data_IF_390710374167
#
_entry.id   IF_390710374167
#
_cell.length_a   1.000
_cell.length_b   1.000
_cell.length_c   1.000
_cell.angle_alpha   90.00
_cell.angle_beta   90.00
_cell.angle_gamma   90.00
#
_symmetry.space_group_name_H-M   'P 1'
#
loop_
_entity.id
_entity.type
_entity.pdbx_description
1 polymer ?
#
# COMPACT_ATOMS: atom_id res chain seq x y z
N UNK A 1 -18.73 -4.67 -8.65
CA UNK A 1 -18.04 -5.42 -9.17
C UNK A 1 -17.36 -4.34 -10.29
N UNK A 2 -16.30 -3.65 -10.42
CA UNK A 2 -16.31 -2.54 -10.69
C UNK A 2 -16.01 -2.56 -12.24
N UNK A 3 -16.28 -2.64 -13.70
CA UNK A 3 -16.19 -2.76 -14.74
C UNK A 3 -15.16 -1.94 -15.81
N UNK A 4 -13.74 -1.31 -14.23
CA UNK A 4 -12.79 -0.66 -14.90
C UNK A 4 -12.07 -2.00 -14.78
N UNK A 5 -11.94 -2.94 -14.33
CA UNK A 5 -10.75 -3.68 -14.40
C UNK A 5 -10.77 -4.92 -15.24
N UNK A 6 -11.71 -5.07 -15.81
CA UNK A 6 -11.74 -5.92 -17.14
C UNK A 6 -10.66 -6.03 -18.24
N UNK A 7 -9.63 -5.62 -18.03
CA UNK A 7 -8.39 -5.25 -19.09
C UNK A 7 -7.20 -5.09 -18.70
N UNK A 8 -7.04 -4.49 -17.13
CA UNK A 8 -5.84 -3.97 -16.52
C UNK A 8 -5.47 -5.09 -15.59
N UNK A 9 -6.63 -6.26 -15.34
CA UNK A 9 -5.96 -7.04 -13.74
C UNK A 9 -6.37 -6.47 -12.73
N UNK A 10 -6.59 -6.96 -11.64
CA UNK A 10 -7.01 -6.25 -10.34
C UNK A 10 -6.29 -6.71 -9.63
N UNK A 11 -5.77 -5.43 -8.97
CA UNK A 11 -4.50 -4.79 -7.94
C UNK A 11 -5.49 -5.17 -6.27
N UNK A 12 -5.27 -5.92 -4.97
CA UNK A 12 -5.73 -5.79 -4.05
C UNK A 12 -4.84 -5.75 -3.44
N UNK A 13 -4.68 -4.34 -1.71
CA UNK A 13 -4.18 -4.45 -1.25
C UNK A 13 -3.91 -5.53 -0.56
N UNK A 14 -3.25 -6.03 0.57
CA UNK A 14 -3.29 -7.14 1.60
C UNK A 14 -2.26 -6.41 2.68
N UNK A 15 -3.21 -6.02 3.70
CA UNK A 15 -2.35 -6.20 4.86
C UNK A 15 -1.65 -6.96 5.43
N UNK A 16 -1.12 -6.55 6.13
CA UNK A 16 -0.07 -7.31 6.78
C UNK A 16 -0.41 -7.90 8.22
N UNK A 17 -1.07 -7.06 8.99
CA UNK A 17 -1.84 -7.44 10.14
C UNK A 17 -3.38 -7.63 9.81
N UNK A 18 -3.40 -8.23 11.09
CA UNK A 18 -5.51 -8.24 11.63
C UNK A 18 -5.43 -8.09 13.01
N UNK A 19 -6.77 -7.99 13.33
CA UNK A 19 -6.76 -7.18 14.35
C UNK A 19 -7.59 -8.52 15.93
N UNK A 20 -7.10 -8.15 16.77
CA UNK A 20 -7.56 -9.30 17.86
C UNK A 20 -8.68 -9.95 18.02
N UNK A 21 -9.18 -9.37 17.43
CA UNK A 21 -11.39 -9.56 17.27
C UNK A 21 -11.47 -9.50 16.06
N UNK A 22 -10.46 -10.18 15.22
CA UNK A 22 -10.92 -10.59 13.65
C UNK A 22 -11.37 -12.50 13.45
N UNK A 23 -11.94 -12.55 12.68
CA UNK A 23 -12.09 -14.06 12.37
C UNK A 23 -10.94 -14.59 12.43
N UNK A 24 -9.90 -14.24 11.44
CA UNK A 24 -8.46 -14.71 11.97
C UNK A 24 -7.72 -15.03 13.01
N UNK A 25 -7.85 -14.28 14.05
CA UNK A 25 -7.35 -14.51 15.35
C UNK A 25 -8.41 -14.80 16.18
N UNK A 26 -9.16 -15.27 15.87
CA UNK A 26 -10.47 -16.08 16.60
C UNK A 26 -10.15 -17.51 16.35
N UNK A 27 -9.85 -17.61 14.97
CA UNK A 27 -9.73 -19.21 14.38
C UNK A 27 -8.44 -20.02 15.01
N UNK A 28 -8.00 -18.92 14.82
CA UNK A 28 -6.18 -19.97 14.61
C UNK A 28 -5.68 -18.70 15.90
N UNK A 29 -5.84 -18.65 16.62
CA UNK A 29 -5.01 -17.90 17.89
C UNK A 29 -3.55 -18.46 18.01
N UNK A 30 -3.22 -19.50 17.82
CA UNK A 30 -1.93 -19.71 18.37
C UNK A 30 -0.51 -19.39 17.33
N UNK A 31 -1.19 -18.53 16.11
CA UNK A 31 -0.61 -17.87 14.92
C UNK A 31 0.14 -16.34 15.97
N UNK A 32 -0.58 -16.13 16.18
CA UNK A 32 -0.63 -14.63 17.12
C UNK A 32 0.01 -14.06 18.53
N UNK A 33 0.62 -13.17 19.20
CA UNK A 33 1.39 -13.10 20.07
C UNK A 33 -0.43 -12.85 21.38
N UNK A 34 -1.17 -13.33 21.14
CA UNK A 34 -2.41 -13.50 22.48
C UNK A 34 -2.42 -14.00 23.57
N UNK A 35 -3.13 -13.45 24.50
CA UNK A 35 -3.61 -13.76 25.77
C UNK A 35 -4.48 -14.87 26.02
N UNK A 36 -4.54 -15.81 27.09
CA UNK A 36 -5.93 -16.72 27.10
C UNK A 36 -7.46 -16.23 26.92
N UNK A 37 -6.95 -15.09 26.84
CA UNK A 37 -8.75 -14.44 26.95
C UNK A 37 -8.60 -13.92 25.25
N UNK A 38 -7.47 -14.01 24.64
CA UNK A 38 -7.68 -13.61 23.36
C UNK A 38 -7.32 -11.76 22.69
N UNK A 39 -6.63 -11.41 23.83
CA UNK A 39 -6.27 -9.99 23.95
C UNK A 39 -4.68 -10.48 23.21
N UNK A 40 -4.23 -8.82 22.54
CA UNK A 40 -3.01 -9.12 22.37
C UNK A 40 -1.99 -8.51 23.03
N UNK A 41 -0.82 -9.29 23.60
CA UNK A 41 0.52 -9.23 24.17
C UNK A 41 1.45 -8.28 23.92
N UNK A 42 1.61 -8.31 22.79
CA UNK A 42 2.33 -8.04 21.83
C UNK A 42 1.84 -7.05 20.14
N UNK A 43 1.80 -5.80 20.67
CA UNK A 43 0.93 -5.24 19.39
C UNK A 43 2.19 -4.66 18.36
N UNK A 44 1.97 -4.63 17.09
CA UNK A 44 2.49 -3.94 16.07
C UNK A 44 2.37 -2.48 16.13
N UNK A 45 3.35 -1.62 15.39
CA UNK A 45 3.41 -0.08 15.16
C UNK A 45 4.51 0.00 14.49
N UNK A 46 5.01 1.50 14.57
CA UNK A 46 6.38 2.04 14.11
C UNK A 46 7.07 2.63 14.92
N UNK A 47 8.65 3.11 14.44
CA UNK A 47 9.35 4.00 15.90
C UNK A 47 8.71 5.48 15.40
N UNK A 48 9.37 6.42 16.27
CA UNK A 48 9.76 7.53 15.83
C UNK A 48 10.10 7.99 14.16
N UNK A 49 9.62 8.64 13.41
CA UNK A 49 9.87 8.86 11.99
C UNK A 49 9.80 10.20 11.79
N UNK A 50 10.15 11.16 11.06
CA UNK A 50 9.62 12.34 9.87
C UNK A 50 8.46 12.70 9.94
N UNK A 51 7.54 11.67 10.12
CA UNK A 51 5.76 11.82 9.33
C UNK A 51 5.29 11.70 10.77
N UNK A 52 5.77 10.89 12.07
CA UNK A 52 4.80 10.62 12.68
C UNK A 52 6.12 10.97 14.33
N UNK A 53 6.48 11.36 14.59
CA UNK A 53 7.51 12.65 15.81
C UNK A 53 7.52 11.26 17.20
N UNK A 54 5.96 10.63 17.23
CA UNK A 54 6.06 10.27 18.84
C UNK A 54 5.50 8.63 18.22
N UNK A 55 6.24 8.29 17.07
CA UNK A 55 6.05 6.79 16.48
C UNK A 55 4.39 6.64 16.04
N UNK A 56 4.47 5.46 15.87
CA UNK A 56 2.81 4.74 15.52
C UNK A 56 2.42 3.38 16.25
N UNK A 57 1.29 3.42 17.18
CA UNK A 57 0.93 2.05 17.97
C UNK A 57 -0.18 1.86 16.75
N UNK A 58 -0.18 1.06 16.23
CA UNK A 58 -1.88 0.04 15.19
C UNK A 58 -2.60 -0.41 15.88
N UNK A 59 -1.99 -1.14 17.33
CA UNK A 59 -2.56 -2.11 18.14
C UNK A 59 -2.93 -3.74 17.57
N UNK A 60 -2.44 -4.17 16.35
CA UNK A 60 -3.16 -5.28 15.84
C UNK A 60 -1.78 -6.39 16.48
N UNK A 61 -2.36 -7.54 16.92
CA UNK A 61 -0.83 -8.44 17.25
C UNK A 61 0.13 -8.63 16.51
N UNK A 62 1.09 -9.03 17.10
CA UNK A 62 1.89 -9.71 16.19
C UNK A 62 2.10 -10.87 15.87
N UNK A 63 2.71 -11.48 14.77
CA UNK A 63 2.51 -13.04 14.38
C UNK A 63 3.48 -13.82 15.51
N UNK A 64 3.00 -14.91 15.37
CA UNK A 64 4.53 -15.80 16.36
C UNK A 64 4.55 -16.39 14.92
N UNK A 65 6.06 -15.90 14.03
CA UNK A 65 6.59 -16.59 13.08
C UNK A 65 7.28 -17.77 12.84
N UNK A 66 8.04 -17.95 14.46
CA UNK A 66 8.20 -18.99 14.94
C UNK A 66 7.42 -20.39 14.50
N UNK A 67 5.75 -20.55 15.06
CA UNK A 67 5.50 -21.19 15.15
C UNK A 67 5.13 -21.20 13.86
N UNK A 68 4.79 -20.36 12.99
CA UNK A 68 4.04 -20.06 11.47
C UNK A 68 4.93 -21.20 10.63
N UNK A 69 6.22 -20.77 10.95
CA UNK A 69 7.29 -21.64 10.12
C UNK A 69 7.30 -23.04 10.48
N UNK A 70 7.29 -23.79 11.48
CA UNK A 70 6.87 -24.95 12.28
C UNK A 70 5.80 -26.12 11.08
N UNK A 71 4.98 -24.68 10.72
CA UNK A 71 3.77 -25.28 10.44
C UNK A 71 3.74 -25.09 8.70
N UNK A 72 4.88 -24.65 7.78
CA UNK A 72 5.12 -24.47 6.90
C UNK A 72 4.20 -22.88 6.14
N UNK A 73 4.26 -22.02 7.26
CA UNK A 73 3.26 -20.80 6.39
C UNK A 73 2.02 -21.24 6.47
N UNK A 74 1.18 -22.12 6.55
CA UNK A 74 -0.37 -22.21 6.08
C UNK A 74 -1.08 -21.16 6.06
N UNK A 75 -1.50 -20.56 6.96
CA UNK A 75 -2.26 -19.23 7.55
C UNK A 75 -1.94 -18.28 6.48
N UNK A 76 -0.73 -18.23 6.35
CA UNK A 76 -0.52 -16.85 5.48
C UNK A 76 -0.45 -17.78 3.84
N UNK A 77 -0.29 -19.03 3.23
CA UNK A 77 -0.43 -19.78 2.36
C UNK A 77 -1.94 -19.77 1.81
N UNK A 78 -2.87 -20.16 2.96
CA UNK A 78 -4.26 -19.81 2.57
C UNK A 78 -4.84 -18.63 2.23
N UNK A 79 -3.95 -17.62 2.97
CA UNK A 79 -4.37 -16.27 2.32
C UNK A 79 -4.07 -15.66 1.36
N UNK A 80 -2.78 -16.11 0.69
CA UNK A 80 -2.36 -15.82 -0.48
C UNK A 80 -3.24 -16.73 -1.74
N UNK A 81 -3.65 -17.83 -1.17
CA UNK A 81 -4.08 -18.60 -2.29
C UNK A 81 -5.37 -18.09 -2.74
N UNK A 82 -6.07 -17.73 -1.49
CA UNK A 82 -7.59 -16.85 -1.10
C UNK A 82 -7.56 -15.65 -2.57
N UNK A 83 -6.30 -15.15 -2.25
CA UNK A 83 -5.85 -13.06 -2.80
C UNK A 83 -6.12 -13.82 -4.32
N UNK A 84 -4.69 -14.31 -4.63
CA UNK A 84 -4.39 -14.54 -5.95
C UNK A 84 -5.48 -15.07 -7.23
N UNK A 85 -7.03 -15.91 -6.15
CA UNK A 85 -8.02 -16.25 -6.21
C UNK A 85 -8.97 -15.70 -7.50
N UNK A 86 -8.68 -14.23 -6.94
CA UNK A 86 -9.74 -13.21 -6.46
C UNK A 86 -8.82 -12.00 -7.63
N UNK A 87 -7.75 -12.10 -7.68
CA UNK A 87 -7.05 -10.80 -7.52
C UNK A 87 -5.56 -11.47 -8.54
N UNK A 88 -5.13 -10.67 -9.70
CA UNK A 88 -4.38 -10.49 -10.67
C UNK A 88 -3.04 -10.34 -9.92
N UNK A 89 -3.16 -9.58 -9.05
CA UNK A 89 -1.85 -8.59 -8.61
C UNK A 89 -2.03 -8.32 -7.39
N UNK A 90 -1.27 -9.01 -6.22
CA UNK A 90 -1.47 -8.52 -4.78
C UNK A 90 -0.17 -7.40 -3.96
N UNK A 91 -0.74 -6.56 -3.93
CA UNK A 91 0.16 -5.05 -2.69
C UNK A 91 0.15 -5.81 -1.41
N UNK A 92 1.71 -6.11 -1.38
CA UNK A 92 1.87 -6.45 0.03
C UNK A 92 2.14 -4.73 1.02
N UNK A 93 1.03 -4.68 1.96
CA UNK A 93 1.15 -3.59 2.77
C UNK A 93 2.28 -3.98 3.93
N UNK A 94 3.29 -3.48 4.56
CA UNK A 94 4.09 -2.73 4.98
C UNK A 94 5.31 -4.02 4.60
N UNK A 95 5.88 -3.81 3.45
CA UNK A 95 6.93 -5.22 2.90
C UNK A 95 7.86 -4.82 4.21
N UNK A 96 8.32 -4.12 4.49
CA UNK A 96 9.41 -3.92 5.34
C UNK A 96 9.20 -4.93 6.54
N UNK A 97 8.10 -5.29 7.82
CA UNK A 97 7.80 -6.14 8.65
C UNK A 97 7.68 -7.51 7.81
N UNK A 98 8.01 -7.83 6.91
CA UNK A 98 8.63 -9.42 6.82
C UNK A 98 9.45 -9.82 6.59
N UNK A 99 10.77 -8.59 6.50
CA UNK A 99 12.33 -8.42 7.03
C UNK A 99 12.42 -8.29 8.90
N UNK A 100 11.81 -7.20 9.05
CA UNK A 100 11.62 -6.95 9.97
C UNK A 100 10.72 -5.96 10.92
N UNK A 101 9.83 -6.37 11.89
CA UNK A 101 8.74 -5.48 12.34
C UNK A 101 9.28 -4.70 13.52
N UNK A 102 8.28 -3.80 14.24
CA UNK A 102 8.15 -3.31 15.32
C UNK A 102 7.19 -3.98 16.03
N UNK A 103 7.46 -4.56 17.33
CA UNK A 103 6.78 -5.20 18.37
C UNK A 103 6.57 -3.99 19.82
N UNK A 104 5.54 -3.72 20.10
CA UNK A 104 5.38 -2.94 21.13
C UNK A 104 4.54 -3.95 22.34
N UNK A 105 5.28 -4.28 23.59
CA UNK A 105 3.50 -4.64 24.92
C UNK A 105 2.90 -3.92 24.49
N UNK A 106 1.72 -4.62 25.00
CA UNK A 106 0.63 -4.47 24.85
C UNK A 106 0.30 -2.95 26.22
N UNK A 107 -0.21 -2.30 26.47
CA UNK A 107 -0.51 -0.85 26.70
C UNK A 107 0.73 -0.17 27.42
N UNK A 108 2.16 -0.07 26.26
CA UNK A 108 3.08 0.26 26.97
C UNK A 108 3.13 1.58 25.15
N UNK A 109 3.87 2.23 25.61
CA UNK A 109 4.46 3.52 24.57
C UNK A 109 5.11 3.08 23.58
N UNK A 110 5.17 3.38 22.26
CA UNK A 110 5.88 3.54 21.14
C UNK A 110 7.26 3.33 21.85
N UNK A 111 8.01 4.16 23.03
CA UNK A 111 8.81 4.19 22.92
C UNK A 111 9.81 2.44 23.54
N UNK A 112 8.80 1.78 24.05
CA UNK A 112 8.97 0.62 24.71
C UNK A 112 9.02 -0.63 23.52
N UNK A 113 8.70 -0.01 22.28
CA UNK A 113 9.09 -1.25 21.17
C UNK A 113 10.14 -1.23 20.80
N UNK A 114 10.50 -2.36 19.88
CA UNK A 114 11.60 -3.12 19.74
C UNK A 114 11.44 -3.98 18.69
N UNK A 115 12.83 -3.82 17.23
CA UNK A 115 12.60 -4.18 16.34
C UNK A 115 12.98 -5.52 16.67
N UNK A 116 12.05 -6.81 15.83
CA UNK A 116 12.29 -8.20 15.62
C UNK A 116 12.29 -8.64 14.43
N UNK A 117 13.09 -10.04 13.95
CA UNK A 117 13.04 -10.21 12.61
C UNK A 117 11.50 -11.06 12.38
N UNK A 118 11.39 -10.38 11.23
CA UNK A 118 10.06 -11.32 10.08
C UNK A 118 10.59 -12.74 9.93
N UNK A 119 9.61 -13.29 9.16
CA UNK A 119 10.11 -14.67 8.57
C UNK A 119 11.17 -14.64 6.83
N UNK A 120 11.11 -13.17 6.71
CA UNK A 120 12.09 -13.00 5.76
C UNK A 120 11.81 -13.92 4.53
N UNK A 121 12.17 -14.39 3.09
CA UNK A 121 12.23 -14.77 2.31
C UNK A 121 11.98 -16.46 2.27
N UNK A 122 11.89 -16.98 3.77
CA UNK A 122 11.51 -18.14 3.46
C UNK A 122 9.89 -18.08 3.26
N UNK A 123 9.05 -17.26 4.19
CA UNK A 123 7.83 -17.40 3.60
C UNK A 123 7.52 -17.51 2.24
N UNK A 124 8.19 -16.32 1.36
CA UNK A 124 8.05 -16.40 0.16
C UNK A 124 8.43 -17.00 -1.16
N UNK A 125 9.50 -17.62 -0.69
CA UNK A 125 9.76 -19.46 -0.89
C UNK A 125 8.90 -20.38 -0.58
N UNK A 126 7.98 -20.59 0.03
CA UNK A 126 7.40 -21.37 0.39
C UNK A 126 6.29 -21.41 -0.21
N UNK A 127 6.00 -19.72 -0.56
CA UNK A 127 4.72 -18.98 -1.32
C UNK A 127 4.70 -19.72 -2.88
N UNK A 128 6.02 -19.46 -3.38
CA UNK A 128 6.49 -19.84 -4.64
C UNK A 128 6.24 -20.93 -5.14
N UNK A 129 6.76 -22.03 -4.19
CA UNK A 129 7.04 -23.46 -4.21
C UNK A 129 5.71 -24.08 -3.78
N UNK A 130 4.28 -23.77 -3.15
CA UNK A 130 3.29 -24.23 -3.25
C UNK A 130 2.35 -23.72 -3.90
N UNK A 131 2.31 -22.31 -4.24
CA UNK A 131 1.15 -21.38 -4.82
C UNK A 131 1.83 -20.93 -6.69
N UNK A 132 3.02 -21.35 -6.70
CA UNK A 132 3.61 -21.11 -7.78
C UNK A 132 3.25 -19.35 -8.15
N UNK A 133 4.11 -19.49 -9.28
CA UNK A 133 4.64 -17.71 -9.86
C UNK A 133 3.80 -17.00 -9.78
N UNK A 134 3.94 -15.71 -8.51
CA UNK A 134 3.21 -14.96 -7.38
C UNK A 134 3.40 -13.30 -8.03
N UNK A 135 2.23 -12.38 -8.46
CA UNK A 135 2.30 -11.07 -9.02
C UNK A 135 2.07 -10.25 -7.75
N UNK A 136 3.61 -10.36 -6.60
CA UNK A 136 3.47 -8.77 -5.80
C UNK A 136 3.50 -8.12 -6.31
N UNK A 137 3.13 -6.66 -5.27
CA UNK A 137 3.67 -5.19 -5.55
C UNK A 137 4.26 -5.19 -3.92
N UNK A 138 5.71 -5.02 -3.71
CA UNK A 138 6.16 -4.44 -2.39
C UNK A 138 5.52 -2.86 -2.16
N UNK A 139 5.03 -2.50 -0.78
CA UNK A 139 5.07 -1.76 0.26
C UNK A 139 6.40 -1.31 0.49
N UNK A 140 6.95 -0.76 -0.56
CA UNK A 140 8.60 -0.29 0.09
C UNK A 140 9.15 1.34 0.28
N UNK A 141 7.99 1.34 1.14
CA UNK A 141 7.77 2.83 1.50
C UNK A 141 8.27 3.16 2.84
N UNK A 142 9.26 4.70 3.08
CA UNK A 142 10.00 4.75 4.39
C UNK A 142 11.19 4.89 4.30
N UNK A 143 11.51 4.32 5.64
CA UNK A 143 12.84 3.59 6.18
C UNK A 143 13.63 2.53 5.90
N UNK A 144 13.69 1.93 4.50
CA UNK A 144 14.20 1.08 3.90
C UNK A 144 15.63 0.91 4.40
N UNK A 145 16.18 -0.48 5.23
CA UNK A 145 17.68 -0.62 5.34
C UNK A 145 17.74 -1.43 4.37
N UNK A 146 19.35 -1.79 3.97
CA UNK A 146 20.39 -2.51 3.24
C UNK A 146 19.13 -3.97 3.01
N UNK A 147 19.15 -4.74 4.45
CA UNK A 147 18.12 -5.89 4.10
C UNK A 147 16.93 -6.51 3.57
N UNK A 148 16.41 -5.27 4.43
CA UNK A 148 14.79 -4.57 3.48
C UNK A 148 15.29 -4.96 1.67
N UNK A 149 15.41 -3.72 1.29
CA UNK A 149 16.34 -3.79 -0.19
C UNK A 149 16.67 -4.76 -0.96
N UNK A 150 17.55 -5.51 -0.19
CA UNK A 150 18.08 -6.65 -0.71
C UNK A 150 16.88 -8.00 -0.93
N UNK A 151 15.78 -8.40 0.44
CA UNK A 151 15.04 -9.02 -0.04
C UNK A 151 13.92 -8.77 -1.41
N UNK A 152 13.47 -7.84 -1.36
CA UNK A 152 12.59 -7.31 -2.60
C UNK A 152 13.41 -7.73 -3.52
N UNK A 153 14.64 -7.16 -3.51
CA UNK A 153 15.54 -7.45 -5.10
C UNK A 153 15.47 -9.38 -5.17
N UNK A 154 15.89 -10.25 -3.92
CA UNK A 154 15.86 -11.36 -4.26
C UNK A 154 14.40 -12.12 -4.76
N UNK A 155 13.48 -11.59 -4.43
CA UNK A 155 12.26 -12.18 -4.44
C UNK A 155 11.56 -11.44 -5.41
N UNK A 156 12.49 -10.84 -6.05
CA UNK A 156 11.59 -9.92 -7.97
C UNK A 156 10.59 -9.00 -7.76
N UNK A 157 9.97 -8.57 -6.43
CA UNK A 157 9.13 -7.91 -6.14
C UNK A 157 8.95 -6.27 -6.84
N UNK A 158 8.66 -5.93 -7.63
CA UNK A 158 8.44 -3.94 -7.80
C UNK A 158 8.10 -3.71 -6.64
N UNK A 159 8.59 -2.23 -6.22
CA UNK A 159 8.32 -1.27 -5.39
C UNK A 159 7.81 -0.29 -5.75
N UNK A 160 7.11 0.87 -4.89
CA UNK A 160 6.36 1.59 -5.73
C UNK A 160 7.14 2.73 -5.75
N UNK A 161 6.60 4.11 -6.39
CA UNK A 161 6.99 4.86 -7.01
C UNK A 161 5.53 6.29 -6.34
N UNK A 162 6.09 7.39 -5.49
CA UNK A 162 4.67 7.84 -5.54
C UNK A 162 4.95 9.45 -5.45
N UNK A 163 4.52 9.95 -6.35
CA UNK A 163 4.48 11.35 -6.75
C UNK A 163 5.34 12.39 -5.53
N UNK A 164 4.17 12.17 -4.70
CA UNK A 164 4.46 12.79 -3.72
C UNK A 164 5.92 13.05 -2.96
N UNK A 165 6.48 11.64 -3.13
CA UNK A 165 7.91 11.14 -2.56
C UNK A 165 8.66 11.02 -3.55
N UNK A 166 8.44 12.17 -4.30
CA UNK A 166 9.74 12.04 -5.20
C UNK A 166 10.62 12.66 -4.79
N UNK A 167 12.07 12.32 -5.27
CA UNK A 167 13.45 13.08 -4.85
C UNK A 167 13.51 14.57 -6.14
N UNK A 168 12.72 14.29 -7.01
CA UNK A 168 12.61 15.31 -8.20
C UNK A 168 11.53 16.45 -8.15
N UNK A 169 11.67 17.09 -9.12
CA UNK A 169 10.49 18.10 -9.31
C UNK A 169 9.55 17.70 -10.44
N UNK A 170 8.46 17.22 -10.15
CA UNK A 170 7.87 16.09 -10.65
C UNK A 170 7.38 17.26 -11.82
N UNK A 171 6.78 18.58 -11.96
CA UNK A 171 6.80 19.70 -12.86
C UNK A 171 7.92 19.52 -14.06
N UNK A 172 9.13 19.52 -13.81
CA UNK A 172 9.96 19.13 -15.32
C UNK A 172 9.76 17.89 -15.59
N UNK A 173 9.55 17.56 -15.65
CA UNK A 173 9.25 15.79 -16.01
C UNK A 173 8.58 14.34 -14.98
N UNK A 174 8.33 13.18 -15.92
CA UNK A 174 8.31 11.92 -14.42
C UNK A 174 8.91 11.07 -15.06
N UNK A 175 9.61 10.37 -14.01
CA UNK A 175 11.11 9.78 -14.13
C UNK A 175 11.21 8.47 -13.15
N UNK A 176 10.26 7.77 -13.50
CA UNK A 176 10.13 6.35 -12.64
C UNK A 176 11.11 5.63 -12.11
N UNK A 177 11.31 5.13 -11.10
CA UNK A 177 12.22 4.19 -11.06
C UNK A 177 11.97 2.74 -11.63
N UNK A 178 13.06 2.32 -12.71
CA UNK A 178 12.63 1.28 -13.19
C UNK A 178 12.59 -0.27 -12.82
N UNK A 179 11.71 -0.37 -13.36
CA UNK A 179 11.04 -1.66 -12.26
C UNK A 179 9.67 -1.38 -11.41
N UNK A 180 9.89 0.00 -11.29
CA UNK A 180 8.51 0.41 -9.81
C UNK A 180 7.27 0.18 -10.24
N UNK A 181 6.38 0.36 -9.62
CA UNK A 181 5.00 1.06 -9.83
C UNK A 181 4.72 2.16 -9.61
N UNK A 182 4.12 2.97 -10.25
CA UNK A 182 4.03 4.08 -10.60
C UNK A 182 2.55 5.03 -9.37
N UNK A 183 2.89 5.32 -8.68
CA UNK A 183 1.52 5.88 -7.90
C UNK A 183 1.27 7.58 -8.05
N UNK A 184 0.00 8.07 -8.52
CA UNK A 184 0.05 9.34 -8.40
C UNK A 184 -0.49 9.82 -6.95
N UNK A 185 -1.22 9.15 -6.26
CA UNK A 185 -1.26 9.67 -4.74
C UNK A 185 -1.52 7.99 -4.25
N UNK A 186 -1.39 7.74 -3.03
CA UNK A 186 -2.06 6.55 -2.18
C UNK A 186 -3.56 6.93 -0.84
N UNK A 187 -3.94 5.42 -0.35
CA UNK A 187 -4.83 5.92 0.28
C UNK A 187 -3.77 6.67 2.10
N UNK A 188 -3.06 6.58 2.07
CA UNK A 188 -2.29 7.32 3.33
C UNK A 188 -1.80 8.69 3.06
N UNK A 189 -1.59 9.49 1.78
CA UNK A 189 -1.14 10.32 1.16
C UNK A 189 -2.18 10.96 0.80
N UNK A 190 -1.67 12.86 0.57
CA UNK A 190 -2.93 13.59 0.14
C UNK A 190 -2.99 13.24 -0.92
N UNK A 191 -4.02 13.57 -1.36
CA UNK A 191 -5.21 13.58 -3.23
C UNK A 191 -3.81 14.17 -3.81
N UNK A 192 -3.98 13.63 -5.21
CA UNK A 192 -2.47 14.30 -6.04
C UNK A 192 -3.15 15.99 -6.24
N UNK A 193 -4.82 16.20 -6.16
CA UNK A 193 -4.94 17.74 -6.16
C UNK A 193 -4.74 18.50 -4.96
N UNK A 194 -4.97 17.77 -3.63
CA UNK A 194 -4.76 18.37 -2.81
C UNK A 194 -3.40 18.99 -2.16
N UNK A 195 -2.51 17.33 -2.55
CA UNK A 195 -0.75 18.21 -2.70
C UNK A 195 -0.30 18.90 -3.96
N UNK A 196 -0.95 19.02 -4.43
CA UNK A 196 -1.05 20.19 -5.48
C UNK A 196 -0.89 21.55 -5.39
N UNK A 197 -2.13 21.72 -4.81
CA UNK A 197 -2.85 22.88 -3.79
C UNK A 197 -1.61 23.74 -2.85
N UNK A 198 -1.72 22.29 -1.77
CA UNK A 198 -0.25 23.19 -1.12
C UNK A 198 1.05 23.49 -1.36
N UNK A 199 1.40 22.64 -1.93
CA UNK A 199 2.95 22.37 -2.32
C UNK A 199 3.38 23.69 -3.43
N UNK A 200 2.63 23.75 -4.72
CA UNK A 200 2.90 24.23 -5.92
C UNK A 200 2.28 25.63 -6.11
N UNK A 201 0.75 25.54 -5.99
CA UNK A 201 -0.39 26.20 -6.31
C UNK A 201 -0.52 28.02 -4.93
N UNK A 202 0.26 27.42 -3.70
CA UNK A 202 0.38 28.36 -2.68
C UNK A 202 -1.20 28.20 -2.10
N UNK A 203 -1.61 27.77 -2.26
CA UNK A 203 -3.71 27.41 -2.13
C UNK A 203 -4.59 27.97 -2.58
N UNK A 204 -4.15 27.71 -4.25
CA UNK A 204 -5.16 28.35 -5.68
C UNK A 204 -5.57 26.04 -5.62
N UNK A 205 -7.01 26.68 -5.16
CA UNK A 205 -7.15 25.10 -5.57
C UNK A 205 -7.24 24.84 -7.01
N UNK A 206 -8.08 25.68 -7.43
CA UNK A 206 -8.31 25.47 -9.31
C UNK A 206 -6.87 25.27 -9.72
N UNK A 207 -6.11 25.71 -9.34
CA UNK A 207 -4.62 25.85 -10.37
C UNK A 207 -3.77 24.49 -9.75
N UNK A 208 -4.24 24.16 -8.61
CA UNK A 208 -3.70 22.50 -7.67
C UNK A 208 -4.73 21.61 -8.35
N UNK A 209 -5.52 22.10 -8.55
CA UNK A 209 -6.54 20.99 -9.78
C UNK A 209 -6.01 20.27 -10.94
N UNK A 210 -5.77 21.70 -11.78
CA UNK A 210 -5.03 21.92 -12.85
C UNK A 210 -3.89 21.03 -12.96
N UNK A 211 -2.69 21.27 -12.49
CA UNK A 211 -1.37 20.62 -12.34
C UNK A 211 -1.97 19.15 -11.83
N UNK A 212 -2.42 19.05 -10.79
CA UNK A 212 -3.05 17.31 -10.96
C UNK A 212 -3.08 16.63 -11.73
N UNK A 213 -4.41 17.41 -12.42
CA UNK A 213 -4.64 16.70 -14.29
C UNK A 213 -3.75 17.02 -14.78
N UNK A 214 -2.25 17.30 -15.14
CA UNK A 214 -1.18 17.59 -16.11
C UNK A 214 -0.26 16.15 -15.26
N UNK A 215 0.00 16.32 -14.10
CA UNK A 215 0.45 15.36 -13.70
C UNK A 215 0.61 13.90 -14.08
N UNK A 216 -1.06 13.61 -13.98
CA UNK A 216 -1.65 12.52 -13.86
C UNK A 216 -1.69 12.21 -15.85
N UNK A 217 -1.52 13.11 -16.61
CA UNK A 217 -1.02 12.47 -17.95
C UNK A 217 0.38 12.48 -18.24
N UNK A 218 1.06 13.14 -17.27
CA UNK A 218 2.33 13.30 -18.22
C UNK A 218 2.87 11.77 -16.83
N UNK A 219 1.94 11.02 -15.99
CA UNK A 219 2.50 9.79 -15.33
C UNK A 219 1.74 8.96 -16.28
N UNK A 220 0.91 8.57 -16.79
CA UNK A 220 0.32 7.85 -17.79
C UNK A 220 1.11 8.42 -19.09
N UNK A 221 1.41 8.72 -19.90
CA UNK A 221 2.73 9.22 -20.77
C UNK A 221 4.58 8.49 -20.46
N UNK A 222 4.78 8.36 -19.21
CA UNK A 222 5.91 7.46 -18.64
C UNK A 222 6.15 6.02 -19.13
N UNK A 223 7.42 5.90 -18.78
CA UNK A 223 7.85 4.63 -18.81
C UNK A 223 7.66 3.30 -17.98
N UNK A 224 6.71 4.13 -16.87
CA UNK A 224 6.16 3.16 -15.62
C UNK A 224 5.47 2.30 -16.36
N UNK A 225 5.80 0.91 -15.91
CA UNK A 225 5.15 -0.58 -16.29
C UNK A 225 3.29 -0.05 -15.94
N UNK A 226 3.06 -0.14 -14.78
CA UNK A 226 1.51 0.49 -14.47
C UNK A 226 1.85 1.74 -13.39
N UNK A 227 0.73 2.33 -14.10
CA UNK A 227 0.62 3.35 -13.00
C UNK A 227 -0.70 3.32 -12.48
N UNK A 228 -0.93 3.72 -10.97
CA UNK A 228 -2.40 3.36 -9.71
C UNK A 228 -2.39 4.91 -9.56
N UNK A 229 -3.76 5.24 -10.16
CA UNK A 229 -3.97 6.33 -9.71
C UNK A 229 -5.57 5.88 -8.79
N UNK A 230 -5.76 6.79 -7.73
CA UNK A 230 -6.71 6.58 -7.07
C UNK A 230 -8.19 7.34 -7.63
N UNK A 231 -9.21 6.81 -6.87
CA UNK A 231 -10.25 7.68 -7.99
C UNK A 231 -10.69 9.25 -7.66
N UNK A 232 -10.36 9.32 -6.39
CA UNK A 232 -9.92 10.80 -5.96
C UNK A 232 -9.42 11.68 -7.07
N UNK A 233 -8.00 11.08 -7.28
CA UNK A 233 -7.25 12.19 -8.31
C UNK A 233 -7.52 12.12 -9.32
N UNK A 234 -8.19 10.71 -10.08
CA UNK A 234 -9.05 11.15 -11.10
C UNK A 234 -10.36 11.98 -11.01
N UNK A 235 -10.72 12.44 -10.38
CA UNK A 235 -11.87 12.96 -9.98
C UNK A 235 -11.52 14.40 -9.66
N UNK A 236 -10.24 14.85 -9.39
CA UNK A 236 -9.72 16.20 -8.96
C UNK A 236 -10.00 16.57 -8.18
N UNK A 237 -10.52 15.58 -6.82
CA UNK A 237 -10.44 16.22 -5.13
C UNK A 237 -9.70 16.52 -4.62
N UNK A 238 -9.50 16.93 -3.59
CA UNK A 238 -8.76 17.65 -2.40
C UNK A 238 -9.02 17.02 -1.25
N UNK A 239 -8.31 17.62 -0.40
CA UNK A 239 -7.51 16.59 0.41
C UNK A 239 -9.12 16.36 1.88
N UNK A 240 -10.05 16.96 1.48
CA UNK A 240 -11.57 16.52 1.83
C UNK A 240 -11.92 14.89 1.36
N UNK A 241 -11.26 14.29 0.48
CA UNK A 241 -11.77 12.97 0.00
C UNK A 241 -10.48 12.27 0.21
N UNK A 242 -9.62 13.10 1.37
CA UNK A 242 -8.45 11.66 1.42
C UNK A 242 -8.95 10.76 2.32
N UNK A 243 -8.38 9.49 2.09
CA UNK A 243 -9.19 8.18 2.65
C UNK A 243 -8.19 7.90 4.41
N UNK A 244 -7.08 8.24 4.58
CA UNK A 244 -6.46 7.93 6.03
C UNK A 244 -5.06 8.90 6.03
N UNK A 245 -5.76 9.64 6.92
CA UNK A 245 -4.16 10.19 7.40
C UNK A 245 -3.55 8.81 8.74
N UNK A 246 -1.92 9.04 8.35
CA UNK A 246 -1.68 8.15 9.15
C UNK A 246 -1.05 8.47 10.71
N UNK A 247 -1.41 7.82 11.58
CA UNK A 247 -1.61 8.19 12.93
C UNK A 247 -2.75 8.72 13.90
N UNK A 248 -3.67 8.99 12.74
CA UNK A 248 -5.08 9.91 13.85
C UNK A 248 -6.10 8.93 13.74
N UNK A 249 -6.54 8.65 14.76
CA UNK A 249 -7.10 7.53 14.98
C UNK A 249 -8.86 7.88 14.76
N UNK A 250 -9.23 8.66 14.13
CA UNK A 250 -10.84 9.16 13.77
C UNK A 250 -10.94 10.04 12.65
N UNK A 251 -11.98 9.53 12.06
CA UNK A 251 -12.37 10.30 10.96
C UNK A 251 -11.45 10.20 9.63
N UNK A 252 -10.96 8.91 9.57
CA UNK A 252 -10.40 8.41 8.61
C UNK A 252 -11.77 7.21 7.67
N UNK A 253 -10.72 7.06 6.40
CA UNK A 253 -11.97 6.09 5.53
C UNK A 253 -13.54 6.17 5.46
N UNK A 254 -13.77 7.74 5.56
CA UNK A 254 -15.23 7.83 5.86
C UNK A 254 -15.73 8.49 4.18
N UNK A 255 -14.83 9.14 3.36
CA UNK A 255 -14.94 9.21 2.29
C UNK A 255 -15.84 8.08 1.05
N UNK A 256 -16.84 8.15 0.52
CA UNK A 256 -17.33 7.19 -0.47
C UNK A 256 -17.92 8.02 -1.93
N UNK A 257 -17.51 7.66 -3.13
CA UNK A 257 -17.86 7.43 -3.93
C UNK A 257 -19.59 6.95 -4.65
N UNK A 258 -19.93 8.02 -5.19
CA UNK A 258 -21.56 7.66 -6.03
C UNK A 258 -21.46 6.82 -6.98
N UNK A 259 -22.26 7.04 -7.85
CA UNK A 259 -22.61 6.05 -9.43
C UNK A 259 -22.26 7.28 -10.15
N UNK A 260 -22.58 8.19 -9.38
CA UNK A 260 -22.25 9.73 -10.87
C UNK A 260 -20.53 10.04 -10.88
N UNK A 261 -19.75 9.66 -9.48
CA UNK A 261 -18.27 10.33 -9.68
C UNK A 261 -17.82 9.23 -10.60
N UNK A 262 -18.39 7.70 -10.53
CA UNK A 262 -18.40 6.23 -11.02
C UNK A 262 -18.08 7.02 -12.46
N UNK A 263 -19.53 7.22 -12.88
CA UNK A 263 -19.22 7.24 -14.51
C UNK A 263 -18.94 8.42 -14.87
N UNK A 264 -18.40 9.77 -13.86
CA UNK A 264 -17.44 11.19 -14.39
C UNK A 264 -16.18 10.25 -14.34
N UNK A 265 -15.38 9.64 -13.67
CA UNK A 265 -14.28 8.86 -13.23
C UNK A 265 -13.97 7.76 -14.84
N UNK A 266 -15.01 6.93 -15.43
CA UNK A 266 -14.60 6.75 -16.09
C UNK A 266 -14.65 7.71 -17.78
N UNK A 267 -15.46 8.57 -17.83
CA UNK A 267 -15.07 9.70 -18.89
C UNK A 267 -13.77 10.00 -19.33
N UNK A 268 -13.16 10.48 -17.71
CA UNK A 268 -11.78 11.59 -17.34
C UNK A 268 -11.09 10.18 -17.92
N UNK A 269 -11.53 8.94 -17.41
CA UNK A 269 -10.09 7.97 -17.53
C UNK A 269 -9.85 7.69 -18.89
N UNK A 270 -10.89 7.47 -19.64
CA UNK A 270 -10.99 7.57 -21.17
C UNK A 270 -10.41 8.31 -21.68
N UNK A 271 -10.63 9.60 -21.97
CA UNK A 271 -9.73 10.90 -21.68
C UNK A 271 -8.65 10.77 -21.81
N UNK A 272 -7.60 10.63 -20.93
CA UNK A 272 -6.70 10.58 -20.15
C UNK A 272 -6.05 9.32 -21.34
N UNK A 273 -6.35 8.40 -21.34
CA UNK A 273 -5.39 6.81 -21.95
C UNK A 273 -5.60 7.08 -23.50
N UNK A 274 -6.79 8.40 -23.84
CA UNK A 274 -6.64 8.27 -25.68
C UNK A 274 -5.86 9.72 -25.73
N UNK A 275 -5.34 10.81 -24.76
CA UNK A 275 -4.11 11.87 -25.07
C UNK A 275 -3.27 11.31 -24.69
N UNK A 276 -3.11 10.19 -23.85
CA UNK A 276 -1.43 9.44 -23.68
C UNK A 276 -1.05 8.58 -24.41
N UNK A 277 -2.02 7.94 -25.27
CA UNK A 277 -1.86 6.73 -26.47
C UNK A 277 -1.35 5.21 -25.51
N UNK A 278 -1.71 5.89 -23.97
CA UNK A 278 -1.53 4.27 -23.13
C UNK A 278 -2.66 3.65 -23.18
N UNK A 279 -2.88 2.44 -24.23
CA UNK A 279 -3.78 1.49 -24.88
C UNK A 279 -3.12 0.28 -24.06
N UNK A 280 -3.96 -0.66 -23.46
CA UNK A 280 -3.57 -1.63 -22.89
C UNK A 280 -3.79 -2.61 -24.59
N UNK A 281 -2.81 -2.78 -25.22
CA UNK A 281 -2.49 -4.50 -26.21
C UNK A 281 -3.22 -4.60 -26.94
N UNK A 282 -2.35 -4.06 -28.35
CA UNK A 282 -2.04 -5.00 -29.48
C UNK A 282 -0.67 -4.90 -29.47
N UNK A 283 -0.40 -6.12 -28.83
CA UNK A 283 0.46 -6.65 -28.84
C UNK A 283 0.51 -8.10 -29.79
#
# INVERSE_FOLDING_TARGET
>A
DCLLSRGLGDVYKRQMYVSDDSADAWSEPENFWLSDTGKAIEISGAPPDNFAPEGQVWGNPTFRWDRMKENGYRWWMDRLRRAFSLYDRVRLDHFLGFHSYFSIPAGKACADGRWLAGPGKDLFQTAYDELGPLNFIAEDLGYLTPGVRAMASTCGFPGMDVLEFSDYDVRCGIHPTPGKILYTSTHDTSTLAGWCTRSFAGGDEPSGITLASELMGNALASDAPLVMMPLQDVLGLGDDARMNVPGVATGNWTWQADEADVAAAEEKTAKLLRNTHRFWGEA
#
